data_IF_598646846025
#
_entry.id   IF_598646846025
#
_cell.length_a   1.000
_cell.length_b   1.000
_cell.length_c   1.000
_cell.angle_alpha   90.00
_cell.angle_beta   90.00
_cell.angle_gamma   90.00
#
_symmetry.space_group_name_H-M   'P 1'
#
loop_
_entity.id
_entity.type
_entity.pdbx_description
1 polymer ?
#
# COMPACT_ATOMS: atom_id res chain seq x y z
N UNK A 1 -0.64 -2.93 -67.03
CA UNK A 1 -2.33 -2.53 -66.45
C UNK A 1 -2.76 -3.32 -64.70
N UNK A 2 -2.61 -2.18 -64.11
CA UNK A 2 -3.01 -2.58 -62.62
C UNK A 2 -4.27 -2.61 -61.93
N UNK A 3 -4.88 -4.53 -62.42
CA UNK A 3 -6.36 -4.70 -62.69
C UNK A 3 -6.83 -4.16 -61.37
N UNK A 4 -8.04 -3.18 -61.51
CA UNK A 4 -8.75 -2.59 -60.32
C UNK A 4 -9.20 -3.70 -59.35
N UNK A 5 -10.03 -4.27 -59.61
CA UNK A 5 -9.72 -5.34 -58.67
C UNK A 5 -9.22 -6.08 -58.19
N UNK A 6 -8.41 -6.39 -58.37
CA UNK A 6 -6.82 -6.76 -57.47
C UNK A 6 -7.10 -6.03 -56.40
N UNK A 7 -6.98 -4.59 -56.48
CA UNK A 7 -6.44 -3.35 -55.50
C UNK A 7 -7.96 -3.17 -54.51
N UNK A 8 -8.70 -3.41 -55.24
CA UNK A 8 -10.24 -3.79 -53.82
C UNK A 8 -10.31 -4.66 -53.38
N UNK A 9 -9.88 -5.89 -53.72
CA UNK A 9 -9.73 -6.92 -53.33
C UNK A 9 -8.64 -7.30 -52.18
N UNK A 10 -7.81 -6.87 -52.56
CA UNK A 10 -6.77 -6.14 -51.72
C UNK A 10 -7.23 -5.32 -50.31
N UNK A 11 -7.41 -4.16 -50.76
CA UNK A 11 -7.89 -3.40 -49.98
C UNK A 11 -9.32 -4.05 -48.96
N UNK A 12 -10.27 -4.88 -49.56
CA UNK A 12 -11.10 -5.27 -48.61
C UNK A 12 -10.54 -6.56 -47.62
N UNK A 13 -9.50 -7.22 -47.69
CA UNK A 13 -8.66 -8.38 -46.89
C UNK A 13 -8.01 -7.26 -45.98
N UNK A 14 -7.46 -6.37 -46.44
CA UNK A 14 -6.74 -5.36 -45.13
C UNK A 14 -7.87 -4.74 -43.94
N UNK A 15 -8.62 -4.21 -45.09
CA UNK A 15 -10.20 -4.00 -43.72
C UNK A 15 -10.72 -5.13 -42.80
N UNK A 16 -10.95 -5.99 -43.47
CA UNK A 16 -11.52 -7.26 -42.93
C UNK A 16 -10.04 -7.76 -41.79
N UNK A 17 -8.77 -7.65 -41.96
CA UNK A 17 -7.78 -8.19 -41.00
C UNK A 17 -7.56 -7.12 -39.79
N UNK A 18 -7.83 -6.23 -40.63
CA UNK A 18 -7.64 -5.33 -39.32
C UNK A 18 -8.33 -4.83 -38.44
N UNK A 19 -9.96 -5.37 -38.64
CA UNK A 19 -11.31 -5.03 -38.17
C UNK A 19 -11.25 -6.56 -37.02
N UNK A 20 -10.79 -7.72 -37.52
CA UNK A 20 -10.99 -8.86 -36.90
C UNK A 20 -9.44 -9.12 -35.81
N UNK A 21 -8.35 -8.22 -36.03
CA UNK A 21 -7.35 -7.60 -34.63
C UNK A 21 -8.13 -6.86 -33.70
N UNK A 22 -8.76 -5.89 -34.07
CA UNK A 22 -9.57 -5.25 -33.23
C UNK A 22 -10.72 -5.94 -32.01
N UNK A 23 -10.82 -6.75 -32.98
CA UNK A 23 -12.09 -8.33 -31.38
C UNK A 23 -11.34 -7.64 -29.89
N UNK A 24 -12.47 -7.17 -29.04
CA UNK A 24 -11.81 -6.64 -27.54
C UNK A 24 -11.32 -7.76 -26.56
N UNK A 25 -9.80 -7.36 -27.07
CA UNK A 25 -9.09 -7.69 -25.77
C UNK A 25 -10.03 -7.41 -24.73
N UNK A 26 -9.86 -8.96 -23.69
CA UNK A 26 -10.19 -8.24 -22.94
C UNK A 26 -10.19 -7.32 -21.79
N UNK A 27 -10.69 -5.99 -21.71
CA UNK A 27 -10.46 -4.97 -20.33
C UNK A 27 -10.22 -5.39 -19.35
N UNK A 28 -8.67 -5.86 -19.06
CA UNK A 28 -8.60 -6.56 -18.05
C UNK A 28 -9.06 -5.50 -16.73
N UNK A 29 -10.26 -5.52 -16.34
CA UNK A 29 -11.08 -4.36 -15.23
C UNK A 29 -9.55 -4.47 -13.91
N UNK A 30 -8.90 -3.83 -14.04
CA UNK A 30 -7.62 -3.45 -12.79
C UNK A 30 -8.66 -2.76 -11.84
N UNK A 31 -9.28 -3.51 -10.85
CA UNK A 31 -9.82 -2.57 -9.69
C UNK A 31 -8.74 -1.89 -8.88
N UNK A 32 -8.57 -0.89 -8.80
CA UNK A 32 -7.18 -0.70 -7.22
C UNK A 32 -7.94 -0.84 -5.96
N UNK A 33 -7.08 -1.90 -5.25
CA UNK A 33 -7.73 -1.75 -3.85
C UNK A 33 -7.23 -0.70 -2.79
N UNK A 34 -9.06 -0.15 -2.20
CA UNK A 34 -8.98 1.05 -1.43
C UNK A 34 -8.45 0.63 0.00
N UNK A 35 -7.62 1.09 0.64
CA UNK A 35 -7.53 0.54 1.79
C UNK A 35 -8.20 1.35 2.90
N UNK A 36 -10.01 0.46 3.06
CA UNK A 36 -10.58 1.01 3.85
C UNK A 36 -10.99 0.17 5.54
N UNK A 37 -10.13 -0.70 5.24
CA UNK A 37 -10.28 -1.83 6.80
C UNK A 37 -9.54 -1.28 7.72
N UNK A 38 -9.71 -1.77 8.68
CA UNK A 38 -9.25 -1.30 10.17
C UNK A 38 -7.51 -1.75 9.92
N UNK A 39 -7.06 -3.09 9.27
CA UNK A 39 -5.85 -3.01 9.30
C UNK A 39 -5.06 -1.54 8.55
N UNK A 40 -5.31 -0.70 7.88
CA UNK A 40 -5.37 0.13 7.23
C UNK A 40 -4.73 1.48 7.56
N UNK A 41 -5.58 1.66 9.27
CA UNK A 41 -5.48 2.50 9.81
C UNK A 41 -4.03 2.23 10.58
N UNK A 42 -3.19 1.46 11.09
CA UNK A 42 -2.28 0.90 11.84
C UNK A 42 -0.95 1.48 10.92
N UNK A 43 -1.29 1.05 9.59
CA UNK A 43 -0.40 2.01 8.29
C UNK A 43 -0.23 3.72 8.80
N UNK A 44 -1.48 4.10 8.32
CA UNK A 44 -1.40 5.59 8.77
C UNK A 44 -1.45 6.01 10.36
N UNK A 45 -1.36 5.03 11.46
CA UNK A 45 -0.57 5.23 12.88
C UNK A 45 0.84 5.48 12.90
N UNK A 46 1.39 4.79 11.63
CA UNK A 46 2.37 3.98 11.76
C UNK A 46 3.32 5.56 11.05
N UNK A 47 2.64 6.34 9.92
CA UNK A 47 3.29 7.61 9.71
C UNK A 47 2.63 9.02 10.07
N UNK A 48 1.94 9.01 11.08
CA UNK A 48 1.36 9.76 12.05
C UNK A 48 2.85 9.67 12.84
N UNK A 49 3.20 8.51 14.00
CA UNK A 49 4.34 8.39 14.70
C UNK A 49 5.62 9.19 13.86
N UNK A 50 5.61 8.43 13.10
CA UNK A 50 7.10 8.75 12.09
C UNK A 50 7.32 10.32 11.76
N UNK A 51 5.97 11.14 11.73
CA UNK A 51 5.78 12.42 11.07
C UNK A 51 5.89 13.20 12.77
N UNK A 52 5.44 13.09 13.42
CA UNK A 52 4.98 13.64 15.09
C UNK A 52 6.40 13.67 15.67
N UNK A 53 7.47 12.50 15.82
CA UNK A 53 8.45 12.08 16.09
C UNK A 53 9.70 13.84 16.20
N UNK A 54 9.31 14.41 15.00
CA UNK A 54 10.53 15.07 14.66
C UNK A 54 9.10 16.88 14.06
N UNK A 55 8.20 16.48 13.73
CA UNK A 55 7.05 17.59 13.73
C UNK A 55 7.10 18.56 15.43
N UNK A 56 7.80 19.35 15.76
CA UNK A 56 7.44 20.62 17.14
C UNK A 56 6.58 19.95 18.23
N UNK A 57 7.66 20.10 19.13
CA UNK A 57 7.42 20.16 20.50
C UNK A 57 5.43 20.18 20.61
N UNK A 58 5.16 20.01 21.97
CA UNK A 58 3.80 19.78 21.90
C UNK A 58 2.89 20.77 22.03
N UNK A 59 2.06 21.03 21.34
CA UNK A 59 1.05 22.25 21.60
C UNK A 59 0.54 22.33 23.11
N UNK A 60 0.86 21.74 23.74
CA UNK A 60 0.36 21.59 25.28
C UNK A 60 1.58 20.89 25.66
N UNK A 61 2.17 21.77 27.12
CA UNK A 61 3.22 21.35 27.81
C UNK A 61 2.85 19.85 28.61
N UNK A 62 3.23 18.66 28.68
CA UNK A 62 2.48 17.61 29.21
C UNK A 62 3.32 18.01 30.07
N UNK A 63 1.92 17.65 31.27
CA UNK A 63 2.14 17.84 33.01
C UNK A 63 3.36 16.20 33.45
N UNK A 64 4.11 16.54 33.80
CA UNK A 64 5.47 15.76 34.37
C UNK A 64 4.80 14.67 35.38
N UNK A 65 4.28 13.41 34.28
CA UNK A 65 4.11 12.32 35.08
C UNK A 65 4.94 11.19 35.02
N UNK A 66 6.08 11.01 35.03
CA UNK A 66 7.41 10.45 34.86
C UNK A 66 6.97 9.34 33.86
N UNK A 67 8.56 8.96 33.49
CA UNK A 67 8.33 8.19 31.97
C UNK A 67 8.05 7.00 31.83
N UNK A 68 7.81 6.21 33.53
CA UNK A 68 7.20 5.30 33.99
C UNK A 68 6.27 5.06 33.96
N UNK A 69 4.97 6.16 33.61
CA UNK A 69 3.83 6.22 33.77
C UNK A 69 2.78 5.38 32.18
N UNK A 70 3.74 6.11 31.36
CA UNK A 70 3.26 5.68 30.13
C UNK A 70 3.80 5.72 29.47
N UNK A 71 5.29 5.42 29.62
CA UNK A 71 6.66 5.27 28.30
C UNK A 71 6.32 4.22 28.05
N UNK A 72 7.40 3.91 26.76
CA UNK A 72 7.72 2.57 26.10
C UNK A 72 8.63 1.90 27.03
N UNK A 73 8.13 0.91 27.58
CA UNK A 73 8.43 -0.40 28.27
C UNK A 73 10.00 -0.80 27.71
N UNK A 74 10.80 -1.03 27.90
CA UNK A 74 12.21 -1.61 27.62
C UNK A 74 12.11 -3.05 27.56
N UNK A 75 11.79 -3.79 26.96
CA UNK A 75 11.32 -5.14 26.75
C UNK A 75 12.69 -5.84 27.17
N UNK A 76 13.45 -5.39 26.88
CA UNK A 76 15.12 -6.00 27.73
C UNK A 76 14.90 -6.11 29.02
N UNK A 77 14.57 -4.83 29.46
CA UNK A 77 14.25 -4.57 31.05
C UNK A 77 13.37 -5.74 31.52
N UNK A 78 11.95 -6.26 30.56
CA UNK A 78 11.03 -6.44 31.52
C UNK A 78 11.16 -8.19 31.03
N UNK A 79 11.54 -8.90 29.95
CA UNK A 79 12.26 -9.88 30.05
C UNK A 79 13.86 -10.45 30.85
N UNK A 80 14.65 -9.35 31.28
CA UNK A 80 15.42 -9.28 32.29
C UNK A 80 14.90 -9.55 33.89
N UNK A 81 13.58 -8.64 33.95
CA UNK A 81 13.30 -9.29 34.74
C UNK A 81 12.35 -10.18 35.57
N UNK A 82 11.91 -11.10 34.31
CA UNK A 82 10.39 -11.94 34.00
C UNK A 82 11.71 -13.15 34.57
N UNK A 83 13.20 -13.01 33.53
CA UNK A 83 13.66 -14.16 33.63
C UNK A 83 14.26 -14.30 34.98
N UNK A 84 14.33 -13.03 35.98
CA UNK A 84 15.39 -13.49 37.70
C UNK A 84 13.82 -13.87 38.27
N UNK A 85 12.68 -13.21 38.47
CA UNK A 85 11.82 -13.64 38.76
C UNK A 85 11.31 -15.46 38.55
N UNK A 86 11.64 -16.04 37.33
CA UNK A 86 11.79 -17.39 37.23
C UNK A 86 12.34 -18.32 37.60
N UNK A 87 14.25 -17.48 37.98
CA UNK A 87 14.57 -18.17 38.55
C UNK A 87 14.79 -18.63 40.15
N UNK A 88 14.01 -17.45 40.46
CA UNK A 88 13.44 -17.85 41.85
C UNK A 88 12.79 -18.52 42.46
N UNK A 89 12.04 -19.58 41.62
CA UNK A 89 10.98 -20.66 41.99
C UNK A 89 11.85 -21.63 41.14
#
# INVERSE_FOLDING_TARGET
MRHPGLSLLCLLLLVTLSCLDAAPTDRSRVEKRKCNTATCVTQRLADFLVRSSNSHGPIYAPTNVGSFTYGKRDVVGLLRRESFDYLQH
#
